data_IF_694881559663
#
_entry.id   IF_694881559663
#
_cell.length_a   1.000
_cell.length_b   1.000
_cell.length_c   1.000
_cell.angle_alpha   90.00
_cell.angle_beta   90.00
_cell.angle_gamma   90.00
#
_symmetry.space_group_name_H-M   'P 1'
#
loop_
_entity.id
_entity.type
_entity.pdbx_description
1 polymer ?
#
# COMPACT_ATOMS: atom_id res chain seq x y z
N UNK A 1 71.30 13.62 -43.01
CA UNK A 1 70.58 12.85 -41.61
C UNK A 1 70.31 13.49 -40.18
N UNK A 2 69.44 13.57 -40.25
CA UNK A 2 69.11 14.97 -39.15
C UNK A 2 68.51 14.04 -38.01
N UNK A 3 69.22 13.69 -37.04
CA UNK A 3 68.53 12.90 -35.77
C UNK A 3 67.63 13.83 -34.98
N UNK A 4 66.73 13.64 -35.31
CA UNK A 4 65.52 15.09 -34.49
C UNK A 4 65.79 13.93 -32.62
N UNK A 5 66.43 14.72 -32.04
CA UNK A 5 66.70 14.27 -30.33
C UNK A 5 65.39 13.91 -30.12
N UNK A 6 64.59 12.94 -29.32
CA UNK A 6 63.56 12.37 -29.28
C UNK A 6 63.03 12.66 -27.53
N UNK A 7 64.40 13.64 -27.18
CA UNK A 7 63.97 13.84 -26.07
C UNK A 7 62.26 14.72 -25.38
N UNK A 8 61.99 15.63 -26.43
CA UNK A 8 60.34 16.59 -25.79
C UNK A 8 59.32 15.33 -25.88
N UNK A 9 59.60 14.46 -27.10
CA UNK A 9 58.67 13.20 -27.24
C UNK A 9 58.59 12.19 -25.73
N UNK A 10 59.54 12.08 -25.54
CA UNK A 10 59.62 10.88 -24.29
C UNK A 10 59.27 11.67 -22.91
N UNK A 11 59.36 13.06 -23.15
CA UNK A 11 59.41 13.80 -21.81
C UNK A 11 57.71 14.07 -21.88
N UNK A 12 57.12 14.47 -22.41
CA UNK A 12 55.44 14.16 -22.79
C UNK A 12 55.08 12.95 -22.95
N UNK A 13 55.29 12.05 -23.30
CA UNK A 13 55.27 10.87 -23.07
C UNK A 13 54.27 10.39 -21.57
N UNK A 14 56.22 10.77 -20.79
CA UNK A 14 56.28 10.11 -19.23
C UNK A 14 55.14 10.99 -18.56
N UNK A 15 55.26 12.51 -19.05
CA UNK A 15 54.00 13.40 -18.20
C UNK A 15 52.64 12.97 -18.53
N UNK A 16 52.88 12.27 -19.74
CA UNK A 16 50.63 11.87 -19.81
C UNK A 16 50.45 10.53 -19.62
N UNK A 17 51.36 9.55 -19.08
CA UNK A 17 51.69 8.64 -18.31
C UNK A 17 51.18 8.46 -16.86
N UNK A 18 51.57 9.69 -16.25
CA UNK A 18 51.95 9.96 -15.08
C UNK A 18 50.34 10.90 -14.46
N UNK A 19 49.89 11.23 -15.40
CA UNK A 19 48.86 12.13 -15.28
C UNK A 19 47.70 10.88 -15.67
N UNK A 20 47.57 10.16 -16.70
CA UNK A 20 46.60 9.17 -16.53
C UNK A 20 46.68 8.15 -14.79
N UNK A 21 47.88 8.05 -14.62
CA UNK A 21 48.21 6.72 -13.26
C UNK A 21 46.94 7.88 -12.39
N UNK A 22 47.73 8.80 -12.49
CA UNK A 22 46.93 9.78 -11.35
C UNK A 22 45.58 10.04 -11.30
N UNK A 23 45.02 10.13 -12.47
CA UNK A 23 43.38 10.12 -12.93
C UNK A 23 43.20 8.54 -12.37
N UNK A 24 43.38 7.73 -12.74
CA UNK A 24 43.25 5.99 -12.34
C UNK A 24 43.43 5.71 -11.29
N UNK A 25 44.08 6.55 -10.48
CA UNK A 25 44.19 6.10 -8.58
C UNK A 25 43.22 6.75 -7.82
N UNK A 26 42.96 8.23 -8.87
CA UNK A 26 41.83 8.81 -7.42
C UNK A 26 40.61 8.23 -8.22
N UNK A 27 40.12 8.32 -9.80
CA UNK A 27 38.84 7.42 -9.67
C UNK A 27 38.40 6.46 -9.27
N UNK A 28 39.80 5.26 -9.24
CA UNK A 28 39.78 3.71 -8.76
C UNK A 28 39.63 3.81 -7.13
N UNK A 29 40.13 5.24 -6.78
CA UNK A 29 40.12 5.37 -5.51
C UNK A 29 38.66 5.69 -4.61
N UNK A 30 37.83 6.62 -5.08
CA UNK A 30 36.57 6.96 -5.36
C UNK A 30 35.67 5.93 -5.44
N UNK A 31 35.99 4.91 -6.59
CA UNK A 31 34.76 3.77 -6.45
C UNK A 31 35.54 3.24 -5.86
N UNK A 32 36.41 2.96 -5.16
CA UNK A 32 36.55 2.00 -3.87
C UNK A 32 35.82 2.55 -2.63
N UNK A 33 35.66 3.76 -2.59
CA UNK A 33 35.10 4.29 -1.46
C UNK A 33 33.57 4.08 -1.28
N UNK A 34 33.00 4.70 -2.65
CA UNK A 34 32.09 4.10 -2.57
C UNK A 34 31.29 2.50 -2.50
N UNK A 35 32.02 1.69 -2.82
CA UNK A 35 31.63 0.09 -2.85
C UNK A 35 31.98 -0.12 -1.21
N UNK A 36 32.24 0.57 -0.52
CA UNK A 36 32.95 0.39 1.13
C UNK A 36 32.16 1.07 2.01
N UNK A 37 31.48 2.33 1.57
CA UNK A 37 30.75 3.14 2.20
C UNK A 37 29.14 2.42 2.80
N UNK A 38 28.76 2.44 3.98
CA UNK A 38 27.33 1.82 4.51
C UNK A 38 26.67 3.28 3.63
N UNK A 39 25.60 2.85 4.03
CA UNK A 39 24.02 3.37 2.78
C UNK A 39 23.97 4.31 4.29
N UNK A 40 23.54 5.57 3.45
CA UNK A 40 22.94 7.24 3.90
C UNK A 40 21.57 6.76 4.16
N UNK A 41 21.27 7.61 5.07
CA UNK A 41 19.49 7.82 6.02
C UNK A 41 18.77 8.29 4.38
N UNK A 42 19.14 8.56 3.28
CA UNK A 42 18.61 8.84 2.09
C UNK A 42 18.22 7.59 1.41
N UNK A 43 18.98 6.51 1.27
CA UNK A 43 19.16 5.30 0.71
C UNK A 43 18.18 4.28 1.63
N UNK A 44 18.53 4.64 2.45
CA UNK A 44 17.56 3.49 4.05
C UNK A 44 15.93 4.35 3.48
N UNK A 45 16.02 5.47 4.00
CA UNK A 45 14.51 6.02 3.59
C UNK A 45 13.68 5.36 2.26
N UNK A 46 14.91 5.68 1.64
CA UNK A 46 14.35 5.67 0.03
C UNK A 46 14.14 3.53 -0.20
N UNK A 47 14.57 2.50 0.43
CA UNK A 47 14.46 1.16 0.46
C UNK A 47 13.55 0.99 1.39
N UNK A 48 13.34 1.40 2.40
CA UNK A 48 11.91 1.61 3.27
C UNK A 48 10.87 2.01 2.78
N UNK A 49 10.65 2.89 1.70
CA UNK A 49 9.54 3.59 1.34
C UNK A 49 8.68 2.43 -0.24
N UNK A 50 10.28 1.93 -0.46
CA UNK A 50 9.72 0.52 -1.51
C UNK A 50 9.23 -0.20 -1.10
N UNK A 51 10.45 -0.74 -0.54
CA UNK A 51 9.59 -2.21 0.40
C UNK A 51 8.11 -1.92 1.00
N UNK A 52 7.57 -0.96 1.40
CA UNK A 52 6.08 -0.76 2.13
C UNK A 52 5.16 -0.46 0.51
N UNK A 53 5.72 0.19 -0.41
CA UNK A 53 5.44 0.19 -1.59
C UNK A 53 4.71 -0.98 -2.40
N UNK A 54 6.04 -2.11 -2.43
CA UNK A 54 5.94 -3.42 -2.15
C UNK A 54 4.67 -4.67 -1.57
N UNK A 55 4.64 -4.13 -0.75
CA UNK A 55 4.10 -5.27 0.86
C UNK A 55 2.28 -5.64 0.04
N UNK A 56 1.83 -4.84 -0.57
CA UNK A 56 0.19 -5.42 -1.24
C UNK A 56 0.89 -6.92 -2.29
N UNK A 57 1.83 -7.12 -2.70
CA UNK A 57 1.70 -7.84 -3.75
C UNK A 57 3.24 -9.05 -2.96
N UNK A 58 4.17 -8.91 -1.97
CA UNK A 58 4.81 -9.55 -1.62
C UNK A 58 4.62 -9.93 -0.11
N UNK A 59 3.71 -9.38 0.22
CA UNK A 59 3.18 -10.10 1.99
C UNK A 59 1.98 -11.44 1.62
N UNK A 60 1.74 -12.18 2.26
CA UNK A 60 1.20 -12.86 2.28
C UNK A 60 -0.33 -12.46 2.46
N UNK A 61 -1.19 -12.58 2.01
CA UNK A 61 -2.83 -12.14 1.81
C UNK A 61 -3.43 -12.10 3.31
N UNK A 62 -3.45 -13.07 4.07
CA UNK A 62 -3.16 -12.89 5.64
C UNK A 62 -2.77 -12.29 6.49
N UNK A 63 -1.67 -11.34 5.98
CA UNK A 63 -1.13 -10.81 6.54
C UNK A 63 -1.91 -9.19 6.52
N UNK A 64 -1.73 -9.27 5.35
CA UNK A 64 -2.73 -7.71 5.10
C UNK A 64 -3.96 -7.45 5.06
N UNK A 65 -5.00 -8.74 5.42
CA UNK A 65 -5.98 -8.89 6.04
C UNK A 65 -5.84 -10.00 7.20
N UNK A 66 -5.72 -10.03 8.53
CA UNK A 66 -5.94 -11.40 9.66
C UNK A 66 -6.40 -11.78 9.69
N UNK A 67 -6.53 -13.13 10.40
CA UNK A 67 -7.86 -13.73 10.71
C UNK A 67 -8.81 -13.32 11.12
N UNK A 68 -8.31 -11.95 12.05
CA UNK A 68 -9.08 -11.55 13.10
C UNK A 68 -8.50 -10.00 13.23
N UNK A 69 -10.24 -9.21 13.29
CA UNK A 69 -9.68 -7.71 13.49
C UNK A 69 -10.16 -7.37 14.60
N UNK A 70 -9.53 -6.49 15.55
CA UNK A 70 -10.20 -6.01 16.81
C UNK A 70 -10.74 -4.73 16.56
N UNK A 71 -11.76 -4.23 17.29
CA UNK A 71 -12.73 -3.15 17.28
C UNK A 71 -12.91 -3.03 18.56
N UNK A 72 -13.10 -1.63 18.26
CA UNK A 72 -14.44 -1.19 20.18
C UNK A 72 -15.79 -1.65 19.89
N UNK A 73 -16.15 -2.25 21.03
CA UNK A 73 -17.42 -2.77 20.93
C UNK A 73 -18.31 -1.27 21.00
N UNK A 74 -19.64 -1.35 20.43
CA UNK A 74 -20.51 0.20 20.60
C UNK A 74 -20.95 0.24 22.28
N UNK A 75 -20.83 -0.42 23.21
CA UNK A 75 -21.28 -1.10 24.70
C UNK A 75 -20.04 -1.18 25.41
N UNK A 76 -18.80 -0.55 24.96
CA UNK A 76 -17.26 -0.95 25.71
C UNK A 76 -16.75 -2.28 25.61
N UNK A 77 -15.60 -2.32 25.61
CA UNK A 77 -14.85 -3.31 25.73
C UNK A 77 -14.31 -3.63 24.46
N UNK A 78 -13.31 -4.81 23.58
CA UNK A 78 -12.66 -4.81 22.60
C UNK A 78 -13.50 -6.46 22.04
N UNK A 79 -13.77 -6.44 20.77
CA UNK A 79 -14.56 -7.36 20.17
C UNK A 79 -13.92 -7.46 18.77
N UNK A 80 -13.59 -8.82 17.86
CA UNK A 80 -13.27 -8.94 16.88
C UNK A 80 -14.01 -9.25 15.61
N UNK A 81 -13.96 -9.17 14.69
CA UNK A 81 -14.90 -9.00 13.63
C UNK A 81 -13.69 -10.25 12.65
N UNK A 82 -14.45 -11.12 12.27
CA UNK A 82 -13.72 -12.41 11.72
C UNK A 82 -13.80 -12.49 10.66
N UNK A 83 -12.62 -12.52 9.91
CA UNK A 83 -12.95 -12.86 7.99
C UNK A 83 -13.46 -14.19 7.75
N UNK A 84 -14.17 -13.33 6.56
CA UNK A 84 -14.93 -14.29 5.49
C UNK A 84 -14.05 -15.46 4.95
N UNK A 85 -13.72 -14.41 4.13
CA UNK A 85 -12.66 -14.41 2.72
C UNK A 85 -11.87 -13.79 2.48
N UNK A 86 -11.20 -13.84 1.28
CA UNK A 86 -10.10 -13.08 0.38
C UNK A 86 -10.46 -13.47 -0.89
N UNK A 87 -10.38 -12.37 -2.07
CA UNK A 87 -11.07 -12.31 -3.41
C UNK A 87 -9.30 -12.79 -3.95
N UNK A 88 -9.32 -13.57 -4.12
CA UNK A 88 -7.99 -13.81 -5.29
C UNK A 88 -7.65 -12.45 -6.61
N UNK A 89 -9.13 -11.84 -6.87
CA UNK A 89 -8.77 -11.04 -8.31
C UNK A 89 -8.43 -9.56 -7.26
N UNK A 90 -7.40 -8.81 -7.74
CA UNK A 90 -6.65 -7.53 -7.26
C UNK A 90 -7.27 -6.68 -8.37
N UNK A 91 -8.35 -6.92 -9.13
CA UNK A 91 -8.52 -5.74 -10.31
C UNK A 91 -8.68 -4.44 -9.86
N UNK A 92 -8.72 -3.10 -10.17
CA UNK A 92 -9.01 -1.92 -9.66
C UNK A 92 -10.02 -1.14 -10.27
N UNK A 93 -11.25 -2.38 -11.04
CA UNK A 93 -12.22 -2.25 -11.38
C UNK A 93 -13.58 -2.11 -9.91
N UNK A 94 -13.34 -3.04 -9.07
CA UNK A 94 -13.91 -3.11 -7.75
C UNK A 94 -14.17 -2.13 -7.10
N UNK A 95 -14.71 -1.09 -7.66
CA UNK A 95 -14.89 -0.07 -6.90
C UNK A 95 -16.41 0.60 -8.15
N UNK A 96 -17.11 1.47 -7.66
CA UNK A 96 -18.08 2.47 -8.08
C UNK A 96 -17.22 3.19 -9.24
N UNK A 97 -18.24 2.92 -10.52
CA UNK A 97 -17.25 3.71 -11.67
C UNK A 97 -16.75 4.99 -11.31
N UNK A 98 -16.87 5.80 -10.91
CA UNK A 98 -16.12 7.27 -10.87
C UNK A 98 -15.35 7.08 -9.88
N UNK A 99 -15.02 6.42 -8.27
CA UNK A 99 -14.16 5.79 -7.74
C UNK A 99 -13.16 5.02 -8.37
N UNK A 100 -13.80 3.52 -9.29
CA UNK A 100 -12.75 2.83 -9.85
C UNK A 100 -11.70 4.24 -11.07
N UNK A 101 -12.75 4.81 -11.84
CA UNK A 101 -11.74 5.85 -12.95
C UNK A 101 -11.33 7.18 -12.17
N UNK A 102 -10.94 7.10 -10.40
CA UNK A 102 -10.39 8.16 -9.73
C UNK A 102 -8.98 7.04 -9.64
N UNK A 103 -9.24 5.95 -9.25
CA UNK A 103 -8.28 5.02 -9.19
C UNK A 103 -7.39 4.68 -10.38
N UNK A 104 -7.41 4.41 -11.42
CA UNK A 104 -7.35 4.32 -12.40
C UNK A 104 -6.39 5.31 -12.95
N UNK A 105 -6.60 6.69 -12.78
CA UNK A 105 -6.29 7.65 -13.38
C UNK A 105 -4.98 7.82 -12.07
N UNK A 106 -5.21 7.72 -11.00
CA UNK A 106 -4.27 7.43 -10.04
C UNK A 106 -3.15 6.45 -10.07
N UNK A 107 -3.16 5.83 -11.27
CA UNK A 107 -2.43 4.58 -11.53
C UNK A 107 -1.88 3.33 -10.49
N UNK A 108 -3.33 2.85 -10.12
CA UNK A 108 -3.86 1.51 -9.27
C UNK A 108 -3.13 0.69 -9.73
N UNK A 109 -2.28 0.33 -9.13
CA UNK A 109 -1.64 -1.51 -9.30
C UNK A 109 -2.19 -2.68 -8.76
N UNK A 110 -2.93 -2.30 -7.89
CA UNK A 110 -3.80 -3.42 -7.77
C UNK A 110 -4.77 -3.32 -6.21
N UNK A 111 -6.39 -3.46 -6.49
CA UNK A 111 -6.97 -3.06 -5.29
C UNK A 111 -7.31 -4.63 -4.60
N UNK A 112 -7.12 -4.84 -3.70
CA UNK A 112 -7.03 -6.18 -2.82
C UNK A 112 -8.18 -6.37 -1.59
N UNK A 113 -9.00 -7.40 -1.99
CA UNK A 113 -10.45 -6.94 -0.79
C UNK A 113 -10.40 -8.58 -0.14
N UNK A 114 -10.93 -7.98 1.13
CA UNK A 114 -11.37 -9.37 2.18
C UNK A 114 -12.73 -8.81 2.70
N UNK A 115 -13.52 -9.53 3.25
CA UNK A 115 -14.40 -9.55 3.64
C UNK A 115 -14.81 -10.17 5.49
N UNK A 116 -15.15 -9.44 5.97
CA UNK A 116 -15.62 -9.70 7.58
C UNK A 116 -17.28 -9.80 7.86
N UNK A 117 -17.04 -10.42 9.08
CA UNK A 117 -18.07 -10.04 9.83
C UNK A 117 -18.00 -10.01 11.37
N UNK A 118 -18.67 -9.11 12.07
CA UNK A 118 -18.74 -8.64 13.35
C UNK A 118 -18.55 -9.53 14.14
N UNK A 119 -18.28 -9.63 15.48
CA UNK A 119 -18.24 -10.30 16.72
C UNK A 119 -20.21 -10.89 16.43
N UNK A 120 -20.86 -9.87 16.78
CA UNK A 120 -21.97 -9.98 17.08
C UNK A 120 -22.83 -10.85 15.72
N UNK A 121 -22.42 -10.99 14.72
CA UNK A 121 -22.66 -11.69 13.14
C UNK A 121 -23.97 -10.72 12.38
N UNK A 122 -24.23 -9.68 12.66
CA UNK A 122 -24.78 -9.00 12.25
C UNK A 122 -24.55 -7.59 11.05
N UNK A 123 -23.60 -7.90 10.90
CA UNK A 123 -22.80 -6.93 10.02
C UNK A 123 -21.96 -6.82 9.08
N UNK A 124 -21.71 -6.99 8.03
CA UNK A 124 -20.64 -7.62 7.60
C UNK A 124 -19.39 -6.37 6.99
N UNK A 125 -18.45 -6.63 6.44
CA UNK A 125 -17.63 -5.25 6.25
C UNK A 125 -16.23 -5.85 5.40
N UNK A 126 -16.79 -5.50 3.90
CA UNK A 126 -15.38 -5.47 3.01
C UNK A 126 -14.67 -4.47 3.47
N UNK A 127 -13.46 -4.92 3.31
CA UNK A 127 -12.32 -3.74 3.50
C UNK A 127 -11.71 -4.21 2.48
N UNK A 128 -11.24 -3.12 1.42
CA UNK A 128 -10.15 -2.85 0.13
C UNK A 128 -9.01 -2.47 0.18
N UNK A 129 -7.84 -2.76 -0.04
CA UNK A 129 -6.64 -1.84 -0.33
C UNK A 129 -6.41 -1.71 -1.82
N UNK A 130 -6.37 -0.42 -2.24
CA UNK A 130 -5.76 0.03 -2.98
C UNK A 130 -4.47 0.27 -3.26
N UNK A 131 -3.62 -0.15 -3.79
CA UNK A 131 -2.01 0.44 -3.97
C UNK A 131 -1.82 1.11 -5.32
N UNK A 132 -1.58 2.33 -4.35
CA UNK A 132 -0.91 3.65 -5.63
C UNK A 132 0.62 3.21 -5.81
N UNK A 133 1.56 4.16 -6.92
CA UNK A 133 2.68 4.24 -7.26
C UNK A 133 3.32 4.99 -6.09
N UNK A 134 2.71 5.65 -5.55
CA UNK A 134 3.46 6.85 -4.83
C UNK A 134 2.17 7.79 -3.77
N UNK A 135 2.44 8.21 -2.47
CA UNK A 135 1.93 9.14 -1.38
C UNK A 135 0.70 10.23 -2.08
N UNK A 136 1.73 10.98 -3.12
CA UNK A 136 0.80 12.09 -3.96
C UNK A 136 -0.15 11.42 -4.88
N UNK A 137 -0.09 9.96 -5.90
CA UNK A 137 -0.98 9.73 -6.17
C UNK A 137 -2.10 8.83 -5.32
N UNK A 138 -1.40 8.61 -4.18
CA UNK A 138 -3.06 8.37 -3.25
C UNK A 138 -3.86 8.90 -2.85
N UNK A 139 -2.89 10.30 -2.32
CA UNK A 139 -3.58 11.20 -2.24
C UNK A 139 -4.82 12.09 -3.25
N UNK A 140 -4.04 11.99 -4.32
CA UNK A 140 -4.84 11.86 -5.92
C UNK A 140 -6.30 11.46 -5.60
N UNK A 141 -5.87 10.18 -5.83
CA UNK A 141 -7.24 9.02 -5.80
C UNK A 141 -8.33 9.11 -4.69
N UNK A 142 -7.91 9.35 -3.30
CA UNK A 142 -8.82 9.74 -2.61
C UNK A 142 -9.54 11.22 -2.56
N UNK A 143 -9.36 11.44 -3.35
CA UNK A 143 -10.20 13.23 -3.98
C UNK A 143 -11.42 12.25 -4.42
N UNK A 144 -11.34 11.57 -5.30
CA UNK A 144 -12.15 10.58 -6.18
C UNK A 144 -13.55 9.62 -5.42
N UNK A 145 -13.27 9.62 -4.02
CA UNK A 145 -14.53 9.40 -2.98
C UNK A 145 -14.85 10.67 -2.36
N UNK A 146 -14.70 11.17 -2.81
CA UNK A 146 -15.12 12.72 -1.80
C UNK A 146 -15.90 13.84 -2.91
N UNK A 147 -17.64 13.51 -2.41
CA UNK A 147 -18.51 14.46 -2.47
C UNK A 147 -19.71 14.58 -1.76
N UNK A 148 -20.05 14.95 -0.67
CA UNK A 148 -21.45 14.90 0.36
C UNK A 148 -21.29 14.44 1.42
N UNK A 149 -19.96 13.74 1.83
CA UNK A 149 -20.00 13.04 3.01
C UNK A 149 -20.72 11.53 3.47
N UNK A 150 -21.36 11.08 2.60
CA UNK A 150 -21.98 9.68 2.66
C UNK A 150 -20.92 8.79 1.61
N UNK A 151 -20.69 7.61 2.19
CA UNK A 151 -19.53 7.34 1.49
C UNK A 151 -20.10 5.59 0.64
N UNK A 152 -20.74 6.24 -0.19
CA UNK A 152 -21.17 5.47 -1.15
C UNK A 152 -21.44 6.37 -2.49
N UNK A 153 -20.38 6.14 -3.34
CA UNK A 153 -19.89 4.86 -4.00
C UNK A 153 -18.48 4.55 -4.34
N UNK A 154 -18.27 3.66 -3.42
CA UNK A 154 -16.51 3.77 -3.01
C UNK A 154 -16.62 2.00 -3.82
N UNK A 155 -16.54 1.40 -2.69
CA UNK A 155 -15.69 -0.15 -3.14
C UNK A 155 -17.24 -0.76 -2.92
N UNK A 156 -16.66 -1.96 -4.00
CA UNK A 156 -18.25 -3.02 -4.00
C UNK A 156 -17.95 -4.13 -3.29
N UNK A 157 -19.12 -4.24 -2.53
CA UNK A 157 -18.70 -5.55 -1.64
C UNK A 157 -18.24 -6.90 -2.02
N UNK A 158 -17.57 -7.72 -1.04
CA UNK A 158 -17.27 -9.07 -1.32
C UNK A 158 -17.86 -9.79 -1.02
N UNK A 159 -18.71 -10.47 -1.65
CA UNK A 159 -19.76 -12.03 -1.63
C UNK A 159 -18.84 -13.28 -1.65
N UNK A 160 -19.32 -14.11 -1.16
CA UNK A 160 -18.55 -15.29 -1.12
C UNK A 160 -19.71 -16.60 -0.96
N UNK A 161 -20.14 -17.18 -1.95
CA UNK A 161 -21.10 -18.21 -2.21
C UNK A 161 -20.66 -19.57 -1.08
N UNK A 162 -22.45 -19.49 -0.74
CA UNK A 162 -22.51 -20.59 0.72
C UNK A 162 -22.17 -20.24 1.90
N UNK A 163 -21.72 -19.38 2.24
CA UNK A 163 -21.16 -18.26 3.80
C UNK A 163 -22.37 -17.03 4.05
N UNK A 164 -22.23 -16.96 5.15
CA UNK A 164 -22.93 -15.20 5.75
C UNK A 164 -22.88 -14.56 4.88
N UNK A 165 -22.02 -13.87 3.75
CA UNK A 165 -21.39 -12.92 2.97
C UNK A 165 -22.27 -13.10 1.41
N UNK A 166 -22.89 -14.27 1.33
CA UNK A 166 -23.34 -14.80 0.13
C UNK A 166 -24.55 -13.36 -0.28
N UNK A 167 -25.20 -12.89 0.41
CA UNK A 167 -25.89 -11.73 -0.03
C UNK A 167 -25.77 -10.07 0.56
N UNK A 168 -24.29 -10.04 0.25
CA UNK A 168 -23.50 -9.03 0.49
C UNK A 168 -23.53 -8.23 -0.86
N UNK A 169 -24.36 -8.24 -1.64
CA UNK A 169 -24.21 -7.09 -2.38
C UNK A 169 -23.95 -5.85 -2.88
N UNK A 170 -23.92 -4.83 -3.90
CA UNK A 170 -24.08 -3.90 -3.96
C UNK A 170 -25.53 -2.49 -3.17
N UNK A 171 -26.50 -3.36 -3.68
CA UNK A 171 -27.75 -2.91 -2.80
C UNK A 171 -27.84 -2.79 -1.19
N UNK A 172 -26.46 -3.93 -0.77
CA UNK A 172 -26.92 -3.84 1.03
C UNK A 172 -26.12 -2.90 1.24
N UNK A 173 -25.35 -2.25 0.82
CA UNK A 173 -23.91 -1.01 1.37
C UNK A 173 -25.14 -0.33 2.33
N UNK A 174 -24.63 0.53 3.21
CA UNK A 174 -25.33 1.06 4.13
C UNK A 174 -24.25 2.24 4.86
N UNK A 175 -22.73 1.68 4.88
CA UNK A 175 -22.00 2.81 5.45
C UNK A 175 -20.62 2.00 4.80
N UNK A 176 -19.29 3.31 4.36
CA UNK A 176 -18.24 2.76 4.12
C UNK A 176 -17.37 4.18 4.58
N UNK A 177 -15.71 3.81 4.55
CA UNK A 177 -14.71 4.77 4.10
C UNK A 177 -14.03 4.85 3.47
N UNK A 178 -13.11 6.07 3.45
CA UNK A 178 -11.39 5.96 2.61
C UNK A 178 -10.47 6.24 3.94
N UNK A 179 -9.51 5.61 4.16
CA UNK A 179 -8.41 5.85 4.91
C UNK A 179 -7.61 5.92 3.93
N UNK A 180 -5.98 7.18 3.75
CA UNK A 180 -5.15 6.95 3.39
C UNK A 180 -3.86 7.14 4.25
N UNK A 181 -2.89 6.17 3.97
CA UNK A 181 -1.40 6.49 4.58
C UNK A 181 -0.17 5.77 3.41
N UNK A 182 0.89 6.51 3.18
CA UNK A 182 1.71 6.35 2.34
C UNK A 182 1.16 6.18 0.86
N UNK A 183 1.34 4.88 0.37
CA UNK A 183 1.30 4.66 -0.97
C UNK A 183 -0.01 3.66 -1.12
N UNK A 184 -1.23 3.70 0.17
CA UNK A 184 -2.19 3.06 0.52
C UNK A 184 -3.28 3.91 0.36
N UNK A 185 -4.90 3.73 -0.12
CA UNK A 185 -5.74 3.53 0.48
C UNK A 185 -6.32 2.72 1.02
N UNK A 186 -7.04 2.46 1.59
CA UNK A 186 -7.65 1.64 2.74
C UNK A 186 -9.28 1.84 2.43
N UNK A 187 -10.19 1.25 1.71
CA UNK A 187 -12.04 1.77 1.69
C UNK A 187 -12.42 0.77 2.46
N UNK A 188 -13.54 1.15 3.23
CA UNK A 188 -14.89 0.23 3.38
C UNK A 188 -15.77 0.32 2.79
N UNK A 189 -16.96 -1.07 2.70
CA UNK A 189 -18.12 -0.52 2.58
C UNK A 189 -18.97 -1.64 3.41
N UNK A 190 -20.20 -1.56 4.72
CA UNK A 190 -20.44 -2.13 5.79
C UNK A 190 -22.32 -2.12 5.47
N UNK A 191 -22.39 -3.11 5.82
CA UNK A 191 -24.56 -3.91 5.74
C UNK A 191 -24.46 -4.85 6.50
N UNK A 192 -26.13 -4.87 6.59
CA UNK A 192 -26.58 -6.06 7.28
C UNK A 192 -26.35 -7.02 6.59
N UNK A 193 -26.14 -8.38 7.50
CA UNK A 193 -26.19 -9.50 6.92
C UNK A 193 -26.96 -10.13 6.56
N UNK A 194 -28.46 -9.79 6.39
CA UNK A 194 -29.64 -10.29 5.86
C UNK A 194 -29.33 -9.87 4.54
N UNK A 195 -28.88 -8.92 4.02
CA UNK A 195 -29.07 -8.75 2.60
C UNK A 195 -30.14 -7.94 2.35
N UNK A 196 -30.54 -7.25 3.53
CA UNK A 196 -31.95 -5.65 2.81
C UNK A 196 -31.14 -5.05 2.86
N UNK A 197 -31.85 -4.34 1.25
CA UNK A 197 -31.11 -3.02 0.84
C UNK A 197 -30.92 -2.19 1.39
N UNK A 198 -30.15 -1.24 1.62
CA UNK A 198 -29.41 0.14 2.63
C UNK A 198 -30.74 1.29 2.36
N UNK A 199 -31.63 1.00 1.07
CA UNK A 199 -32.83 1.95 0.84
C UNK A 199 -34.02 1.36 1.65
N UNK A 200 -33.92 0.47 2.35
CA UNK A 200 -35.04 -0.01 2.81
C UNK A 200 -34.80 -0.22 4.58
N UNK A 201 -34.03 0.39 4.77
CA UNK A 201 -33.39 0.73 6.01
C UNK A 201 -33.86 2.50 6.39
N UNK A 202 -35.10 2.42 7.31
CA UNK A 202 -35.61 3.95 7.53
C UNK A 202 -34.66 4.58 8.31
N UNK A 203 -34.44 5.13 9.66
CA UNK A 203 -33.43 5.75 9.87
C UNK A 203 -32.32 5.10 9.98
N UNK A 204 -31.21 5.87 9.59
CA UNK A 204 -29.74 5.62 9.38
C UNK A 204 -29.20 5.58 10.69
N UNK A 205 -28.34 4.34 10.94
CA UNK A 205 -27.29 4.00 12.21
C UNK A 205 -26.12 4.22 11.71
N UNK A 206 -25.61 5.29 11.84
CA UNK A 206 -23.74 5.32 11.62
C UNK A 206 -23.23 4.48 12.44
N UNK A 207 -23.84 4.25 14.09
CA UNK A 207 -22.95 3.71 15.16
C UNK A 207 -22.53 2.33 14.75
N UNK A 208 -23.80 1.91 14.08
CA UNK A 208 -23.55 0.43 14.22
C UNK A 208 -22.54 -0.44 13.26
N UNK A 209 -22.11 0.73 11.97
CA UNK A 209 -20.88 0.81 11.03
C UNK A 209 -19.75 1.21 11.82
N UNK A 210 -19.46 2.03 12.77
CA UNK A 210 -18.29 2.87 12.85
C UNK A 210 -17.32 2.26 13.62
N UNK A 211 -17.25 0.66 13.50
CA UNK A 211 -16.30 -0.37 13.57
C UNK A 211 -15.37 -0.32 12.13
N UNK A 212 -16.09 -0.08 11.12
CA UNK A 212 -15.66 -0.54 9.78
C UNK A 212 -14.23 0.35 9.26
N UNK A 213 -14.41 1.62 10.13
CA UNK A 213 -13.56 2.26 10.46
C UNK A 213 -11.51 2.36 11.22
N UNK A 214 -12.63 1.57 12.39
CA UNK A 214 -11.18 1.19 13.08
C UNK A 214 -10.72 0.41 12.44
N UNK A 215 -11.57 -0.59 12.26
CA UNK A 215 -10.74 -1.95 11.57
C UNK A 215 -10.04 -1.82 10.06
N UNK A 216 -10.27 -1.06 9.17
CA UNK A 216 -9.94 -0.11 8.31
C UNK A 216 -8.24 0.50 8.47
N UNK A 217 -8.12 1.12 9.75
CA UNK A 217 -7.38 1.90 10.35
C UNK A 217 -6.29 1.15 10.39
N UNK A 218 -6.49 -0.30 11.51
CA UNK A 218 -5.55 -1.14 11.89
C UNK A 218 -5.04 -1.69 10.77
N UNK A 219 -5.76 -1.91 9.55
CA UNK A 219 -4.91 -3.20 8.09
C UNK A 219 -4.50 -1.76 7.69
N UNK A 220 -4.79 -0.57 7.66
CA UNK A 220 -3.81 0.61 6.60
C UNK A 220 -2.33 1.00 7.88
N UNK A 221 -2.46 0.97 9.24
CA UNK A 221 -1.45 1.20 9.61
C UNK A 221 -0.57 0.04 9.71
N UNK A 222 -0.68 -0.99 9.58
CA UNK A 222 -0.10 -2.57 9.34
C UNK A 222 0.57 -2.62 8.27
N UNK A 223 -0.24 -2.01 7.03
CA UNK A 223 0.68 -1.49 5.56
C UNK A 223 1.21 -0.70 5.55
N UNK A 224 1.23 0.62 6.58
CA UNK A 224 2.20 1.73 6.14
C UNK A 224 3.36 1.58 6.99
N UNK A 225 3.26 1.30 8.05
CA UNK A 225 4.37 1.56 8.63
C UNK A 225 5.53 1.51 8.39
N UNK A 226 6.97 1.52 8.06
CA UNK A 226 7.82 1.89 7.60
C UNK A 226 8.36 0.91 8.55
N UNK A 227 8.97 -0.14 7.73
CA UNK A 227 10.48 -1.16 8.40
C UNK A 227 11.47 -0.14 8.25
N UNK A 228 12.73 -0.03 9.13
CA UNK A 228 13.48 0.40 8.94
C UNK A 228 14.64 -0.70 8.49
N UNK A 229 15.30 -0.70 7.16
CA UNK A 229 16.34 -1.82 7.02
C UNK A 229 17.09 -2.13 8.31
N UNK A 230 17.14 -2.98 8.71
CA UNK A 230 18.70 -3.76 9.34
C UNK A 230 19.73 -4.10 8.58
N UNK A 231 20.66 -3.30 8.23
CA UNK A 231 21.80 -4.07 7.49
C UNK A 231 22.46 -5.32 8.02
N UNK A 232 22.33 -5.79 9.54
CA UNK A 232 22.91 -6.74 10.58
C UNK A 232 21.73 -8.15 9.94
N UNK A 233 20.31 -8.22 9.22
CA UNK A 233 19.56 -8.57 9.31
C UNK A 233 19.76 -9.46 7.93
N UNK A 234 19.22 -11.41 7.59
CA UNK A 234 19.35 -11.53 6.63
C UNK A 234 18.19 -10.80 5.70
N UNK A 235 16.79 -10.42 6.17
CA UNK A 235 16.01 -9.45 5.25
C UNK A 235 16.39 -8.33 4.31
N UNK A 236 17.49 -7.99 4.65
CA UNK A 236 17.81 -6.46 3.95
C UNK A 236 19.22 -7.25 3.50
N UNK A 237 19.22 -6.70 2.27
CA UNK A 237 21.03 -6.57 1.60
C UNK A 237 21.19 -5.49 1.27
N UNK A 238 22.25 -4.67 2.36
CA UNK A 238 23.20 -3.49 1.95
C UNK A 238 24.43 -3.98 1.66
#
# INVERSE_FOLDING_TARGET
MNTSRPWPTLVAASALTLVCAVAAGVAGGSAGTELTRGPTAAELRAAAAREVAERWRTWPAGRVFPATLAYSAEQGGEEHARRVGISPDTSCAHADPAAAEGLRLAGCKGLLRATYIDALQGVLVTVGVAALPDEPRAARARAAFAEGGEPVPGLLPLAFPGTVAERFTPAVRQAGSVGQAGPYLVLTTAGEVDGRPGSAVGEPRPAVFSFAVEISERVLATLSTPAMPDCGGEEWQC
#
